data_IF_815020292788
#
_entry.id   IF_815020292788
#
_cell.length_a   1.000
_cell.length_b   1.000
_cell.length_c   1.000
_cell.angle_alpha   90.00
_cell.angle_beta   90.00
_cell.angle_gamma   90.00
#
_symmetry.space_group_name_H-M   'P 1'
#
loop_
_entity.id
_entity.type
_entity.pdbx_description
1 polymer ?
#
# COMPACT_ATOMS: atom_id res chain seq x y z
N UNK A 1 11.52 0.38 8.72
CA UNK A 1 10.95 1.15 7.74
C UNK A 1 9.21 1.34 8.57
N UNK A 2 8.79 2.18 7.54
CA UNK A 2 6.71 2.37 8.16
C UNK A 2 6.12 0.70 8.26
N UNK A 3 6.76 -0.48 7.45
CA UNK A 3 6.33 -1.28 7.05
C UNK A 3 6.78 -2.45 8.52
N UNK A 4 7.93 -2.46 8.85
CA UNK A 4 8.08 -3.08 10.34
C UNK A 4 7.02 -2.62 11.62
N UNK A 5 7.29 -1.22 11.40
CA UNK A 5 6.66 -0.84 12.66
C UNK A 5 5.08 -1.19 12.70
N UNK A 6 4.35 -1.23 11.52
CA UNK A 6 2.88 -1.77 11.10
C UNK A 6 3.13 -3.39 11.66
N UNK A 7 3.61 -3.80 11.08
CA UNK A 7 4.47 -5.75 11.32
C UNK A 7 4.00 -6.01 12.73
N UNK A 8 4.83 -4.64 13.46
CA UNK A 8 4.80 -5.35 14.84
C UNK A 8 3.90 -4.75 15.76
N UNK A 9 3.28 -3.79 15.36
CA UNK A 9 1.95 -3.47 15.91
C UNK A 9 0.78 -4.82 15.68
N UNK A 10 0.71 -4.78 14.19
CA UNK A 10 -0.51 -6.02 13.57
C UNK A 10 -0.19 -7.39 14.58
N UNK A 11 1.55 -7.81 14.59
CA UNK A 11 1.72 -9.18 15.02
C UNK A 11 1.02 -10.02 13.92
N UNK A 12 0.93 -11.46 14.13
CA UNK A 12 0.73 -12.37 13.39
C UNK A 12 -1.28 -12.35 13.24
N UNK A 13 -1.67 -11.41 12.71
CA UNK A 13 -3.23 -11.14 11.91
C UNK A 13 -3.05 -12.04 10.69
N UNK A 14 -4.39 -12.83 10.39
CA UNK A 14 -4.65 -14.07 9.50
C UNK A 14 -4.98 -13.13 8.40
N UNK A 15 -5.54 -12.10 8.32
CA UNK A 15 -6.39 -11.31 6.80
C UNK A 15 -5.21 -10.14 7.21
N UNK A 16 -5.70 -8.99 6.31
CA UNK A 16 -4.64 -7.90 5.68
C UNK A 16 -5.33 -7.55 4.86
N UNK A 17 -5.89 -6.14 5.15
CA UNK A 17 -6.44 -5.04 3.79
C UNK A 17 -5.69 -3.87 3.91
N UNK A 18 -5.60 -3.24 2.32
CA UNK A 18 -4.85 -2.21 2.20
C UNK A 18 -5.32 -1.59 1.16
N UNK A 19 -6.32 -0.63 1.08
CA UNK A 19 -6.87 0.43 0.45
C UNK A 19 -6.40 1.32 -0.12
N UNK A 20 -5.50 1.49 -0.36
CA UNK A 20 -4.63 2.91 -0.51
C UNK A 20 -2.86 2.02 -0.97
N UNK A 21 -2.47 0.90 -1.99
CA UNK A 21 -1.75 0.28 -1.94
C UNK A 21 -1.06 0.87 -3.75
N UNK A 22 -0.92 1.69 -3.64
CA UNK A 22 0.22 2.26 -5.08
C UNK A 22 0.95 1.77 -5.05
N UNK A 23 1.95 1.36 -3.72
CA UNK A 23 2.91 0.81 -3.66
C UNK A 23 2.63 -0.12 -2.36
N UNK A 24 2.30 -1.87 -2.31
CA UNK A 24 2.08 -2.41 -1.81
C UNK A 24 3.08 -2.90 -0.73
N UNK A 25 3.87 -1.80 -0.59
CA UNK A 25 4.98 -2.15 0.49
C UNK A 25 5.17 -2.72 1.79
N UNK A 26 4.08 -2.60 2.28
CA UNK A 26 3.63 -3.10 3.72
C UNK A 26 3.10 -4.19 3.35
N UNK A 27 2.30 -4.73 2.19
CA UNK A 27 1.99 -6.29 2.10
C UNK A 27 3.52 -7.10 2.03
N UNK A 28 4.27 -6.44 1.27
CA UNK A 28 5.29 -7.10 0.43
C UNK A 28 6.04 -7.65 2.00
N UNK A 29 6.35 -6.46 2.55
CA UNK A 29 7.43 -6.98 4.11
C UNK A 29 7.03 -7.73 5.10
N UNK A 30 5.49 -8.56 4.54
CA UNK A 30 4.86 -8.78 6.00
C UNK A 30 6.16 -10.08 6.77
N UNK A 31 6.15 -10.41 7.42
CA UNK A 31 7.11 -11.18 8.16
C UNK A 31 6.55 -12.60 7.94
N UNK A 32 7.34 -13.37 7.58
CA UNK A 32 7.18 -14.87 8.04
C UNK A 32 5.84 -15.76 7.03
N UNK A 33 5.79 -14.85 6.05
CA UNK A 33 4.93 -15.20 4.58
C UNK A 33 5.77 -16.10 3.84
N UNK A 34 4.71 -17.57 3.78
CA UNK A 34 5.37 -18.39 2.54
C UNK A 34 3.88 -18.91 2.24
N UNK A 35 4.43 -19.61 0.81
CA UNK A 35 3.49 -20.26 0.05
C UNK A 35 2.86 -21.10 0.94
N UNK A 36 1.69 -21.69 0.79
CA UNK A 36 0.71 -22.43 0.89
C UNK A 36 -0.03 -22.42 2.65
N UNK A 37 0.40 -21.18 3.19
CA UNK A 37 -0.36 -21.13 4.17
C UNK A 37 -1.36 -19.60 4.01
N UNK A 38 -2.36 -19.83 4.34
CA UNK A 38 -3.79 -19.44 3.98
C UNK A 38 -3.86 -18.70 4.61
N UNK A 39 -3.72 -17.24 3.98
CA UNK A 39 -3.96 -15.83 4.92
C UNK A 39 -5.34 -15.29 3.26
N UNK A 40 -5.72 -14.14 4.24
CA UNK A 40 -6.62 -13.62 3.36
C UNK A 40 -6.33 -12.24 3.27
N UNK A 41 -5.41 -11.70 2.34
CA UNK A 41 -4.80 -10.67 1.66
C UNK A 41 -5.74 -9.88 0.51
N UNK A 42 -5.83 -8.61 0.68
CA UNK A 42 -7.23 -7.51 -0.01
C UNK A 42 -6.14 -6.41 -0.14
N UNK A 43 -5.97 -6.38 -1.86
CA UNK A 43 -5.46 -4.44 -1.62
C UNK A 43 -6.07 -3.78 -2.86
N UNK A 44 -6.51 -2.58 -2.79
CA UNK A 44 -6.66 -1.58 -3.45
C UNK A 44 -5.88 -0.64 -3.59
N UNK A 45 -6.10 0.39 -5.03
CA UNK A 45 -5.70 1.36 -5.59
C UNK A 45 -6.92 2.01 -6.21
N UNK A 46 -6.77 3.21 -6.43
CA UNK A 46 -7.82 3.72 -7.74
C UNK A 46 -6.99 3.59 -8.80
N UNK A 47 -6.12 4.05 -9.05
CA UNK A 47 -5.40 4.11 -10.41
C UNK A 47 -5.18 2.91 -11.67
N UNK A 48 -5.48 1.99 -11.42
CA UNK A 48 -5.81 0.65 -12.28
C UNK A 48 -4.31 0.34 -12.12
N UNK A 49 -3.36 0.41 -12.01
CA UNK A 49 -1.99 0.23 -12.07
C UNK A 49 -1.30 -1.34 -11.30
N UNK A 50 -2.09 -1.53 -9.89
CA UNK A 50 -2.14 -3.10 -9.56
C UNK A 50 -3.22 -3.92 -10.81
N UNK A 51 -4.22 -3.35 -11.19
CA UNK A 51 -4.71 -4.75 -12.58
C UNK A 51 -3.52 -4.73 -13.69
N UNK A 52 -3.21 -3.35 -14.35
CA UNK A 52 -2.66 -3.58 -15.33
C UNK A 52 -1.30 -4.54 -14.92
N UNK A 53 -0.46 -3.98 -13.42
CA UNK A 53 0.30 -5.45 -13.64
C UNK A 53 0.00 -6.76 -13.42
N UNK A 54 -0.95 -7.02 -13.15
CA UNK A 54 -1.13 -8.49 -12.89
C UNK A 54 -1.60 -9.12 -14.06
N UNK A 55 -2.23 -8.25 -15.11
CA UNK A 55 -2.54 -8.72 -16.53
C UNK A 55 -1.50 -8.98 -17.13
N UNK A 56 -0.81 -7.43 -17.32
CA UNK A 56 0.34 -7.94 -18.32
C UNK A 56 2.18 -8.50 -17.61
N UNK A 57 2.06 -9.01 -16.00
CA UNK A 57 2.57 -10.41 -15.98
C UNK A 57 2.27 -11.37 -15.92
N UNK A 58 0.83 -12.03 -16.01
CA UNK A 58 0.35 -13.12 -16.36
C UNK A 58 0.66 -13.20 -17.71
N UNK A 59 0.50 -12.33 -19.13
CA UNK A 59 0.45 -12.41 -19.73
C UNK A 59 2.25 -11.99 -20.57
N UNK A 60 2.72 -11.27 -20.23
CA UNK A 60 3.84 -10.78 -21.07
C UNK A 60 5.01 -10.23 -19.96
N UNK A 61 5.06 -11.36 -19.44
CA UNK A 61 5.81 -11.26 -17.85
C UNK A 61 7.37 -11.12 -18.50
N UNK A 62 7.88 -11.40 -20.04
CA UNK A 62 8.94 -11.05 -20.48
C UNK A 62 9.16 -9.39 -20.48
N UNK A 63 8.44 -8.75 -21.66
CA UNK A 63 8.37 -7.07 -21.36
C UNK A 63 8.16 -6.88 -20.16
N UNK A 64 7.85 -7.06 -19.22
CA UNK A 64 7.38 -6.65 -18.19
C UNK A 64 9.16 -6.95 -17.59
N UNK A 65 9.33 -7.70 -17.68
CA UNK A 65 10.64 -7.81 -16.52
C UNK A 65 11.68 -7.18 -17.66
N UNK A 66 11.84 -6.89 -18.85
CA UNK A 66 12.71 -6.07 -19.44
C UNK A 66 12.54 -4.34 -19.03
N UNK A 67 11.35 -4.08 -19.18
CA UNK A 67 11.05 -2.78 -18.85
C UNK A 67 11.51 -2.54 -17.48
N UNK A 68 11.80 -3.79 -15.85
CA UNK A 68 11.51 -3.46 -14.99
C UNK A 68 13.80 -3.53 -14.75
N UNK A 69 13.93 -3.94 -15.60
CA UNK A 69 15.48 -4.41 -15.79
C UNK A 69 16.49 -3.42 -15.95
N UNK A 70 16.42 -2.20 -15.53
CA UNK A 70 17.08 -1.12 -15.96
C UNK A 70 17.75 -0.97 -14.49
N UNK A 71 18.49 0.07 -15.02
CA UNK A 71 19.81 0.41 -14.03
C UNK A 71 19.04 1.99 -13.10
N UNK A 72 19.72 2.11 -11.34
CA UNK A 72 19.07 2.83 -11.08
C UNK A 72 19.27 4.10 -11.90
N UNK A 73 18.49 5.17 -11.62
CA UNK A 73 18.44 6.71 -12.15
C UNK A 73 17.70 7.55 -11.64
N UNK A 74 18.08 8.33 -10.94
CA UNK A 74 16.94 9.57 -10.67
C UNK A 74 16.34 10.65 -11.43
N UNK A 75 17.05 10.42 -12.67
CA UNK A 75 16.66 11.43 -13.45
C UNK A 75 15.46 10.55 -14.44
N UNK A 76 15.92 9.02 -14.60
CA UNK A 76 14.55 8.27 -15.16
C UNK A 76 13.59 8.08 -14.24
N UNK A 77 14.02 8.25 -12.84
CA UNK A 77 12.79 7.99 -12.07
C UNK A 77 11.55 8.90 -11.97
N UNK A 78 11.94 9.98 -11.45
CA UNK A 78 11.32 11.11 -11.65
C UNK A 78 10.87 10.90 -13.50
N UNK A 79 11.09 11.03 -14.22
CA UNK A 79 11.04 11.44 -15.84
C UNK A 79 9.43 10.01 -16.24
N UNK A 80 10.20 9.13 -15.72
CA UNK A 80 8.94 8.15 -15.69
C UNK A 80 7.65 8.16 -14.84
N UNK A 81 8.11 8.98 -13.69
CA UNK A 81 6.68 8.78 -13.03
C UNK A 81 5.88 9.67 -12.96
N UNK A 82 6.29 10.83 -13.94
CA UNK A 82 5.69 11.83 -14.08
C UNK A 82 5.22 11.46 -15.52
N UNK A 83 6.05 10.54 -16.31
CA UNK A 83 5.04 10.04 -17.62
C UNK A 83 3.96 8.82 -17.31
N UNK A 84 4.04 8.01 -16.13
CA UNK A 84 3.12 7.39 -15.88
C UNK A 84 2.14 7.95 -14.86
N UNK A 85 1.77 9.11 -14.29
CA UNK A 85 0.63 9.99 -13.85
C UNK A 85 -0.33 10.60 -14.49
N UNK A 86 0.46 10.87 -15.56
CA UNK A 86 -0.16 11.67 -16.90
C UNK A 86 -0.84 10.48 -17.33
N UNK A 87 -1.19 9.22 -17.48
CA UNK A 87 -1.70 8.46 -17.62
C UNK A 87 -3.10 7.48 -17.33
N UNK A 88 -2.99 8.11 -15.73
CA UNK A 88 -3.59 7.60 -14.72
C UNK A 88 -5.15 6.93 -15.39
N UNK A 89 -6.06 8.44 -15.62
CA UNK A 89 -7.30 8.37 -16.29
C UNK A 89 -7.59 7.33 -17.17
N UNK A 90 -6.43 7.37 -18.32
CA UNK A 90 -6.45 6.58 -19.15
C UNK A 90 -6.31 4.92 -19.01
N UNK A 91 -6.15 4.43 -17.81
CA UNK A 91 -5.30 2.82 -17.61
C UNK A 91 -6.66 2.38 -16.84
N UNK A 92 -7.56 3.32 -15.99
CA UNK A 92 -8.79 2.92 -15.57
C UNK A 92 -10.07 2.96 -16.41
N UNK A 93 -9.92 3.31 -17.38
CA UNK A 93 -11.05 3.57 -18.18
C UNK A 93 -10.64 1.92 -19.30
N UNK A 94 -9.45 2.07 -19.58
CA UNK A 94 -8.85 0.59 -20.58
C UNK A 94 -9.27 -0.34 -19.96
N UNK A 95 -8.80 -0.30 -18.43
CA UNK A 95 -9.09 -1.82 -18.10
C UNK A 95 -10.36 -2.24 -17.66
N UNK A 96 -10.87 -1.46 -17.71
CA UNK A 96 -12.68 -1.44 -17.09
C UNK A 96 -13.31 -2.19 -18.49
N UNK A 97 -13.16 -1.22 -19.66
CA UNK A 97 -13.53 -1.04 -20.70
C UNK A 97 -12.84 -2.15 -21.71
N UNK A 98 -11.83 -3.15 -21.53
CA UNK A 98 -11.17 -4.03 -22.22
C UNK A 98 -11.30 -5.12 -21.18
N UNK A 99 -11.55 -6.10 -20.97
CA UNK A 99 -11.09 -7.44 -20.14
C UNK A 99 -9.49 -7.95 -20.48
N UNK A 100 -8.98 -7.92 -21.53
CA UNK A 100 -7.89 -8.50 -22.00
C UNK A 100 -6.60 -7.16 -22.13
N UNK A 101 -7.33 -6.05 -22.01
CA UNK A 101 -6.31 -5.18 -22.10
C UNK A 101 -5.29 -4.54 -21.01
N UNK A 102 -4.07 -4.69 -21.68
CA UNK A 102 -2.52 -4.46 -20.69
C UNK A 102 -1.54 -3.87 -21.10
N UNK A 103 -0.91 -3.17 -20.43
CA UNK A 103 0.22 -2.36 -21.18
C UNK A 103 1.49 -2.67 -20.13
N UNK A 104 2.91 -3.83 -20.83
CA UNK A 104 3.56 -4.20 -20.22
C UNK A 104 5.01 -3.46 -19.76
N UNK A 105 4.59 -1.87 -20.30
CA UNK A 105 6.23 -0.88 -20.52
C UNK A 105 5.28 -0.19 -19.47
N UNK A 106 4.05 0.02 -18.82
CA UNK A 106 3.45 0.58 -17.85
C UNK A 106 3.88 -0.22 -16.79
N UNK A 107 3.68 -1.21 -16.75
CA UNK A 107 3.62 -2.12 -15.62
C UNK A 107 5.11 -2.24 -15.57
N UNK A 108 6.04 -2.72 -16.03
CA UNK A 108 7.65 -2.69 -15.85
C UNK A 108 8.22 -1.53 -15.09
N UNK A 109 7.64 -0.30 -15.92
CA UNK A 109 8.38 0.79 -15.26
C UNK A 109 7.78 1.24 -13.67
N UNK A 110 6.61 0.56 -13.72
CA UNK A 110 5.91 0.56 -12.57
C UNK A 110 6.48 -0.32 -11.39
N UNK A 111 6.68 -1.05 -11.20
CA UNK A 111 6.86 -2.20 -10.60
C UNK A 111 8.71 -1.42 -10.51
N UNK A 112 9.05 -1.23 -10.97
CA UNK A 112 11.21 -0.58 -11.93
C UNK A 112 10.90 0.80 -10.28
N UNK A 113 10.04 1.47 -10.82
CA UNK A 113 9.53 2.79 -9.54
C UNK A 113 9.90 2.17 -8.24
N UNK A 114 9.04 1.26 -7.87
CA UNK A 114 8.55 0.60 -6.62
C UNK A 114 9.88 -0.25 -6.00
N UNK A 115 11.01 -0.57 -6.65
CA UNK A 115 11.81 -1.20 -6.20
C UNK A 115 13.13 -0.25 -6.28
N UNK A 116 13.12 0.52 -6.61
CA UNK A 116 13.67 2.17 -6.06
C UNK A 116 13.66 3.17 -4.76
N UNK A 117 12.15 2.39 -4.78
CA UNK A 117 11.64 3.13 -3.07
C UNK A 117 11.97 2.83 -2.49
N UNK A 118 12.12 1.62 -2.46
CA UNK A 118 11.90 0.57 -1.21
C UNK A 118 13.62 0.14 -0.72
N UNK A 119 13.94 0.96 -0.69
CA UNK A 119 15.22 1.28 -0.08
C UNK A 119 16.26 -0.17 -0.82
N UNK A 120 15.75 -0.73 -2.12
CA UNK A 120 16.66 -2.15 -2.03
C UNK A 120 16.71 -3.37 -1.87
N UNK A 121 15.41 -3.68 -1.52
CA UNK A 121 14.84 -5.22 -1.56
C UNK A 121 14.88 -5.62 -3.06
N UNK A 122 15.82 -6.21 -3.66
CA UNK A 122 15.75 -6.61 -4.79
C UNK A 122 14.91 -8.00 -4.69
N UNK A 123 13.80 -7.36 -5.27
CA UNK A 123 12.69 -8.72 -5.94
C UNK A 123 13.17 -9.27 -7.34
N UNK A 124 13.00 -10.45 -7.75
CA UNK A 124 13.16 -10.51 -8.88
C UNK A 124 11.45 -10.51 -9.80
N UNK A 125 11.37 -10.53 -10.89
CA UNK A 125 9.81 -10.69 -10.83
C UNK A 125 9.47 -11.91 -11.07
N UNK A 126 9.82 -12.91 -11.05
CA UNK A 126 9.62 -14.31 -10.39
C UNK A 126 9.13 -14.53 -8.63
N UNK A 127 9.73 -13.46 -8.60
CA UNK A 127 9.64 -13.67 -6.81
C UNK A 127 8.66 -12.95 -6.34
N UNK A 128 7.67 -11.72 -6.93
CA UNK A 128 6.92 -11.02 -6.44
C UNK A 128 5.80 -11.56 -7.24
N UNK A 129 5.51 -12.31 -8.49
CA UNK A 129 4.74 -13.04 -9.25
C UNK A 129 4.15 -13.79 -8.02
N UNK A 130 5.44 -14.61 -7.40
CA UNK A 130 4.89 -15.79 -6.63
C UNK A 130 4.43 -14.88 -4.97
N UNK A 131 4.73 -14.16 -4.59
CA UNK A 131 4.17 -13.36 -3.41
C UNK A 131 3.36 -13.00 -3.54
N UNK A 132 2.62 -12.46 -4.56
CA UNK A 132 1.42 -11.94 -5.20
C UNK A 132 -0.18 -12.83 -5.53
N UNK A 133 0.69 -13.89 -6.26
CA UNK A 133 -0.77 -14.68 -6.83
C UNK A 133 -1.51 -15.30 -5.82
N UNK A 134 -1.58 -15.40 -4.54
CA UNK A 134 -2.33 -15.14 -3.23
C UNK A 134 -3.47 -14.03 -2.85
N UNK A 135 -2.64 -12.89 -3.26
CA UNK A 135 -3.12 -11.26 -3.18
C UNK A 135 -4.70 -10.96 -3.79
N UNK A 136 -5.51 -11.13 -3.14
CA UNK A 136 -6.70 -10.44 -3.90
C UNK A 136 -6.75 -8.52 -3.89
N UNK A 137 -7.11 -8.33 -5.57
CA UNK A 137 -6.83 -6.99 -5.77
C UNK A 137 -8.14 -6.63 -6.33
N UNK A 138 -8.38 -5.24 -5.83
CA UNK A 138 -9.09 -4.44 -6.54
C UNK A 138 -8.53 -3.07 -6.65
N UNK A 139 -9.59 -2.49 -7.88
CA UNK A 139 -9.15 -0.61 -8.56
C UNK A 139 -10.48 -0.08 -8.31
N UNK A 140 -10.44 1.41 -7.54
CA UNK A 140 -11.50 1.76 -7.64
C UNK A 140 -11.56 2.40 -5.90
N UNK A 141 -12.61 3.11 -5.43
CA UNK A 141 -12.74 3.50 -4.44
C UNK A 141 -12.34 2.84 -3.61
N UNK A 142 -11.49 3.62 -2.16
CA UNK A 142 -10.99 3.20 -1.16
C UNK A 142 -11.80 1.93 -0.45
N UNK A 143 -13.18 3.06 -0.14
CA UNK A 143 -14.30 2.19 0.60
C UNK A 143 -14.66 0.72 0.17
N UNK A 144 -14.77 0.26 -0.92
CA UNK A 144 -15.19 -1.29 -1.55
C UNK A 144 -14.05 -2.50 -0.80
N UNK A 145 -12.50 -2.47 -0.16
CA UNK A 145 -12.90 -3.33 0.37
C UNK A 145 -12.60 -3.40 2.10
N UNK A 146 -13.01 -1.84 2.39
CA UNK A 146 -13.13 -2.04 3.70
C UNK A 146 -14.61 -1.94 4.21
N UNK A 147 -15.00 -3.27 3.61
CA UNK A 147 -16.54 -3.99 3.98
C UNK A 147 -16.14 -5.07 5.51
N UNK A 148 -17.19 -5.62 6.05
CA UNK A 148 -17.08 -6.58 6.81
C UNK A 148 -16.57 -7.81 5.77
N UNK A 149 -17.22 -8.23 4.99
CA UNK A 149 -16.67 -9.19 4.25
C UNK A 149 -14.83 -9.35 4.13
N UNK A 150 -14.63 -8.04 4.17
CA UNK A 150 -12.74 -8.32 3.90
C UNK A 150 -11.99 -7.83 5.25
N UNK A 151 -13.03 -7.30 6.22
CA UNK A 151 -12.66 -6.44 7.32
C UNK A 151 -12.61 -7.63 8.31
N UNK A 152 -13.94 -8.31 8.33
CA UNK A 152 -13.96 -9.52 9.47
C UNK A 152 -14.23 -10.81 8.77
N UNK A 153 -13.30 -11.44 8.00
CA UNK A 153 -13.26 -12.70 7.23
C UNK A 153 -12.92 -13.62 8.15
N UNK A 154 -13.35 -13.90 9.15
CA UNK A 154 -13.54 -14.85 10.70
C UNK A 154 -12.27 -15.07 11.42
N UNK A 155 -11.66 -14.34 11.30
CA UNK A 155 -10.09 -13.75 11.75
C UNK A 155 -9.90 -12.39 12.37
N UNK A 156 -8.89 -12.04 12.75
CA UNK A 156 -7.84 -10.99 12.88
C UNK A 156 -7.28 -10.21 12.34
N UNK A 157 -7.86 -9.04 11.75
CA UNK A 157 -7.58 -8.59 10.57
C UNK A 157 -6.61 -7.28 11.09
N UNK A 158 -5.30 -6.93 10.16
CA UNK A 158 -4.96 -5.78 10.06
C UNK A 158 -5.20 -4.58 8.65
N UNK A 159 -5.52 -3.93 9.03
CA UNK A 159 -5.83 -2.73 8.59
C UNK A 159 -4.95 -1.86 8.10
N UNK A 160 -4.47 -1.50 6.93
CA UNK A 160 -3.63 0.24 6.81
C UNK A 160 -4.04 1.00 5.96
N UNK A 161 -3.98 1.80 6.20
CA UNK A 161 -4.49 2.74 5.68
C UNK A 161 -3.46 3.83 5.62
N UNK A 162 -3.20 4.37 4.06
CA UNK A 162 -2.05 5.32 3.95
C UNK A 162 -2.99 6.25 2.75
N UNK A 163 -4.17 7.15 3.00
CA UNK A 163 -4.30 7.77 1.58
C UNK A 163 -3.56 8.69 1.93
N UNK A 164 -3.44 9.48 0.15
CA UNK A 164 -3.18 10.65 -0.25
C UNK A 164 -3.96 11.89 0.85
N UNK A 165 -2.58 12.70 1.23
CA UNK A 165 -2.75 13.95 2.04
C UNK A 165 -3.53 15.10 1.10
N UNK A 166 -4.54 16.05 1.66
CA UNK A 166 -5.23 16.71 1.54
C UNK A 166 -4.65 17.89 1.61
N UNK A 167 -4.75 18.57 0.20
CA UNK A 167 -4.10 19.67 -0.17
C UNK A 167 -2.68 20.02 -0.09
N UNK A 168 -1.80 18.43 -1.12
CA UNK A 168 -0.88 18.16 -1.56
C UNK A 168 0.11 17.95 -0.58
N UNK A 169 0.79 16.73 -1.00
CA UNK A 169 2.32 16.25 0.42
C UNK A 169 3.16 17.04 0.02
N UNK A 170 3.63 17.61 1.05
CA UNK A 170 5.22 18.26 1.22
C UNK A 170 5.75 16.71 0.11
N UNK A 171 6.63 17.71 -0.83
CA UNK A 171 7.77 16.61 -1.68
C UNK A 171 8.48 15.65 -0.78
N UNK A 172 8.40 14.30 -1.36
CA UNK A 172 9.53 13.28 -0.92
C UNK A 172 10.92 13.58 -0.86
N UNK A 173 11.33 13.07 -0.36
CA UNK A 173 13.19 13.98 -0.85
C UNK A 173 13.45 13.69 -2.57
N UNK A 174 12.62 13.19 -3.14
CA UNK A 174 12.87 13.39 -4.45
C UNK A 174 12.17 14.07 -5.19
N UNK A 175 11.25 14.98 -4.79
CA UNK A 175 10.09 16.08 -5.81
C UNK A 175 9.25 15.37 -6.30
N UNK A 176 8.61 13.94 -6.42
CA UNK A 176 7.83 13.05 -6.75
C UNK A 176 6.32 12.90 -6.39
N UNK A 177 5.34 14.36 -7.34
CA UNK A 177 3.81 13.67 -6.72
C UNK A 177 3.34 12.91 -7.47
N UNK A 178 2.92 11.66 -6.56
CA UNK A 178 2.51 10.34 -6.86
C UNK A 178 0.60 10.61 -6.17
N UNK A 179 0.06 11.52 -5.59
CA UNK A 179 -0.97 11.64 -5.55
C UNK A 179 -1.38 13.34 -5.08
N UNK A 180 -1.84 13.77 -6.51
CA UNK A 180 -2.35 15.26 -6.47
C UNK A 180 -3.94 15.06 -6.65
N UNK A 181 -4.71 14.33 -6.31
CA UNK A 181 -5.75 13.61 -7.50
C UNK A 181 -6.84 13.31 -6.59
N UNK A 182 -7.04 13.39 -5.32
CA UNK A 182 -7.83 12.74 -4.08
C UNK A 182 -8.86 13.89 -4.15
N UNK A 183 -10.03 14.10 -3.70
CA UNK A 183 -10.79 14.91 -3.49
C UNK A 183 -10.40 15.31 -2.07
N UNK A 184 -10.35 16.62 -1.57
CA UNK A 184 -9.86 17.06 -0.46
C UNK A 184 -10.63 16.63 1.53
N UNK A 185 -11.62 15.81 0.87
CA UNK A 185 -12.21 14.89 1.93
C UNK A 185 -11.63 13.49 2.23
N UNK A 186 -10.91 12.96 1.03
CA UNK A 186 -10.54 11.58 1.27
C UNK A 186 -9.56 11.13 2.47
N UNK A 187 -9.03 11.81 3.30
CA UNK A 187 -8.15 11.83 4.60
C UNK A 187 -8.60 12.11 5.40
N UNK A 188 -9.73 13.01 5.65
CA UNK A 188 -11.03 12.86 6.29
C UNK A 188 -12.43 11.89 6.73
N UNK A 189 -12.20 11.64 5.39
CA UNK A 189 -13.61 10.31 5.16
C UNK A 189 -12.80 9.11 6.11
N UNK A 190 -11.54 8.81 5.71
CA UNK A 190 -11.00 7.50 5.78
C UNK A 190 -10.14 7.45 7.25
N UNK A 191 -10.45 9.01 8.39
CA UNK A 191 -9.48 8.52 9.57
C UNK A 191 -11.13 8.48 10.84
N UNK A 192 -12.35 9.24 10.04
CA UNK A 192 -13.71 8.87 10.30
C UNK A 192 -14.44 7.56 10.90
N UNK A 193 -13.68 6.64 9.43
CA UNK A 193 -13.72 5.17 9.16
C UNK A 193 -12.99 4.78 10.42
N UNK A 194 -11.90 4.87 10.47
CA UNK A 194 -10.42 4.55 11.26
C UNK A 194 -11.02 4.43 12.71
N UNK A 195 -11.47 5.78 13.22
CA UNK A 195 -12.30 5.92 14.56
C UNK A 195 -13.31 5.00 14.50
N UNK A 196 -14.32 4.86 14.15
CA UNK A 196 -15.30 4.54 14.01
C UNK A 196 -15.18 2.80 14.24
N UNK A 197 -14.49 2.45 13.67
CA UNK A 197 -13.90 0.98 13.33
C UNK A 197 -12.89 0.69 14.67
N UNK A 198 -12.19 1.46 15.16
CA UNK A 198 -10.94 1.46 15.86
C UNK A 198 -11.36 0.46 17.37
N UNK A 199 -12.49 0.84 17.97
CA UNK A 199 -12.56 -0.43 19.34
C UNK A 199 -13.07 -1.68 18.93
N UNK A 200 -13.25 -2.17 16.95
CA UNK A 200 -12.92 -3.26 17.11
C UNK A 200 -12.35 -4.62 17.45
N UNK A 201 -12.80 -5.54 18.09
CA UNK A 201 -11.43 -6.57 18.64
C UNK A 201 -10.97 -7.37 18.10
N UNK A 202 -11.47 -7.68 16.68
CA UNK A 202 -10.83 -7.89 15.37
C UNK A 202 -10.06 -7.33 14.87
N UNK A 203 -10.15 -5.88 14.81
CA UNK A 203 -9.10 -4.99 13.62
C UNK A 203 -7.87 -4.39 14.70
N UNK A 204 -7.06 -4.29 13.76
CA UNK A 204 -5.50 -3.70 13.58
C UNK A 204 -5.25 -2.96 12.95
N UNK A 205 -6.16 -1.54 13.25
CA UNK A 205 -5.61 -0.53 12.17
C UNK A 205 -4.47 0.42 12.42
N UNK A 206 -3.89 0.53 11.30
CA UNK A 206 -2.75 1.78 10.74
C UNK A 206 -3.35 2.94 10.13
N UNK A 207 -3.51 3.99 10.72
CA UNK A 207 -3.27 5.22 9.44
C UNK A 207 -2.13 6.01 9.99
N UNK A 208 -2.06 5.93 8.69
CA UNK A 208 -0.70 7.06 8.12
C UNK A 208 -1.36 8.44 7.97
N UNK A 209 -0.69 9.73 8.23
CA UNK A 209 -0.86 10.94 7.74
C UNK A 209 0.50 12.14 7.96
N UNK A 210 -0.06 13.16 8.49
CA UNK A 210 0.88 14.17 8.19
C UNK A 210 0.79 14.62 9.84
N UNK A 211 1.73 15.44 10.73
CA UNK A 211 1.65 16.07 11.71
C UNK A 211 0.28 17.25 12.07
N UNK A 212 -0.52 17.44 12.57
CA UNK A 212 -1.77 18.48 12.28
C UNK A 212 -2.54 18.01 11.48
N UNK A 213 -2.67 16.84 10.60
CA UNK A 213 -3.99 15.87 9.88
C UNK A 213 -4.83 15.57 10.79
N UNK A 214 -4.42 14.92 11.31
CA UNK A 214 -5.82 14.22 12.30
C UNK A 214 -5.73 14.47 13.78
N UNK A 215 -7.37 14.99 14.05
CA UNK A 215 -7.15 15.03 15.72
C UNK A 215 -7.78 13.73 15.71
N UNK A 216 -6.84 12.49 16.70
CA UNK A 216 -7.04 11.00 17.03
C UNK A 216 -7.68 10.77 18.17
N UNK A 217 -8.32 10.08 18.92
CA UNK A 217 -8.90 9.74 19.91
C UNK A 217 -7.71 9.44 20.72
N UNK A 218 -7.44 9.62 22.08
CA UNK A 218 -6.48 9.54 22.98
C UNK A 218 -6.21 8.30 23.21
N UNK A 219 -6.73 7.34 23.59
CA UNK A 219 -6.44 5.80 23.18
C UNK A 219 -5.68 5.37 21.89
N UNK A 220 -5.56 5.99 21.12
CA UNK A 220 -5.11 6.02 19.91
C UNK A 220 -3.66 6.06 19.92
N UNK A 221 -2.59 5.39 19.74
CA UNK A 221 -1.52 5.07 19.61
C UNK A 221 -0.40 6.36 18.63
N UNK A 222 0.09 7.22 18.66
CA UNK A 222 0.85 7.86 17.77
C UNK A 222 2.37 7.41 17.53
N UNK A 223 2.87 7.23 16.24
CA UNK A 223 4.42 6.85 16.16
C UNK A 223 4.68 8.11 15.22
N UNK A 224 5.80 8.75 15.69
CA UNK A 224 5.88 10.22 14.91
C UNK A 224 7.15 9.69 14.11
N UNK A 225 7.30 10.12 13.02
CA UNK A 225 8.86 9.73 11.89
C UNK A 225 9.06 11.41 12.05
N UNK A 226 10.06 12.21 13.28
CA UNK A 226 10.26 13.44 13.18
C UNK A 226 10.85 14.07 12.40
N UNK A 227 11.62 13.17 11.19
CA UNK A 227 12.72 13.63 10.20
C UNK A 227 11.32 14.53 9.21
N UNK A 228 10.30 13.72 8.73
CA UNK A 228 9.52 13.95 7.92
C UNK A 228 8.19 14.49 8.37
N UNK A 229 8.13 14.71 9.28
CA UNK A 229 6.61 15.36 10.09
C UNK A 229 5.55 13.79 9.76
N UNK A 230 6.00 12.80 9.03
CA UNK A 230 4.87 11.68 8.93
C UNK A 230 4.32 10.97 10.28
N UNK A 231 3.53 11.26 10.68
CA UNK A 231 3.11 9.74 11.70
C UNK A 231 1.97 9.18 11.17
N UNK A 232 1.79 7.81 11.82
CA UNK A 232 0.85 6.60 11.81
C UNK A 232 0.34 6.37 13.50
N UNK A 233 -0.69 6.15 13.43
CA UNK A 233 -1.79 6.14 14.31
C UNK A 233 -2.32 4.99 14.22
N UNK A 234 -2.15 4.07 15.38
CA UNK A 234 -2.45 2.79 16.12
C UNK A 234 -4.07 2.43 16.58
N UNK A 235 -4.98 1.50 16.26
CA UNK A 235 -5.57 1.37 17.17
C UNK A 235 -5.53 0.77 18.04
N UNK A 236 -6.30 1.04 19.44
CA UNK A 236 -6.68 0.50 20.48
C UNK A 236 -5.98 -1.05 21.25
N UNK A 237 -6.63 -1.61 19.91
CA UNK A 237 -6.82 -3.64 19.75
C UNK A 237 -5.28 -4.22 19.13
N UNK A 238 -4.58 -2.38 18.42
CA UNK A 238 -2.61 -2.91 18.16
C UNK A 238 -1.47 -3.48 19.00
N UNK A 239 -0.92 -4.25 18.75
CA UNK A 239 -0.18 -4.45 20.19
C UNK A 239 0.38 -3.60 20.58
N UNK A 240 0.55 -3.11 22.04
CA UNK A 240 1.45 -2.35 22.68
C UNK A 240 2.92 -2.69 22.33
N UNK A 241 3.92 -2.23 22.32
CA UNK A 241 5.77 -2.56 22.41
C UNK A 241 5.73 -3.82 23.28
N UNK A 242 6.19 -5.25 23.12
CA UNK A 242 6.76 -5.91 23.65
C UNK A 242 7.91 -5.00 24.43
N UNK A 243 8.45 -5.37 25.64
CA UNK A 243 9.76 -4.71 25.89
C UNK A 243 10.70 -6.10 25.16
N UNK A 244 11.52 -5.53 24.85
CA UNK A 244 12.91 -5.64 24.32
C UNK A 244 13.21 -7.00 25.74
N UNK A 245 13.45 -8.22 26.01
CA UNK A 245 14.05 -8.65 26.99
C UNK A 245 15.44 -8.71 26.80
N UNK A 246 16.08 -7.61 27.15
CA UNK A 246 17.48 -7.38 27.69
C UNK A 246 17.41 -8.90 27.94
N UNK A 247 18.24 -9.78 27.56
CA UNK A 247 19.28 -11.20 27.76
C UNK A 247 20.00 -10.56 28.54
N UNK A 248 20.83 -10.18 29.52
CA UNK A 248 21.30 -9.40 30.63
C UNK A 248 22.81 -11.20 30.55
#
# INVERSE_FOLDING_TARGET
MIADEVWRRFGNVKSYVEPFASFPTTLLARPDWQPGIWRHEMINDMDGMLCNFWRAMTDDQKCVARHAAIPASKRDLRARNLWLTGRRESIGSRLEGDPEWYDPKIAGWWVWAMNRKLGGVPRSIPSLATRLRYVGVASGHWSRICTDVFTKAGDLTGVFLAPAVDGGIPTDRYGDRWSTDLPEAISKDVRTWAVERGNDPLLRIALCGYEGEHKMPKDWLCHDQVRSKKRIWFSPHCRQSVPVRVFL
#
